data_IF_696201603315
#
_entry.id   IF_696201603315
#
_cell.length_a   1.000
_cell.length_b   1.000
_cell.length_c   1.000
_cell.angle_alpha   90.00
_cell.angle_beta   90.00
_cell.angle_gamma   90.00
#
_symmetry.space_group_name_H-M   'P 1'
#
loop_
_entity.id
_entity.type
_entity.pdbx_description
1 polymer ?
#
# COMPACT_ATOMS: atom_id res chain seq x y z
N UNK A 1 14.78 -30.40 -2.10
CA UNK A 1 14.48 -29.64 -3.29
C UNK A 1 14.26 -28.46 -1.45
N UNK A 2 14.93 -27.25 -1.40
CA UNK A 2 14.84 -26.33 -0.38
C UNK A 2 14.09 -25.53 -1.32
N UNK A 3 12.85 -24.94 -0.40
CA UNK A 3 11.93 -23.92 -0.57
C UNK A 3 12.97 -22.88 0.26
N UNK A 4 13.26 -21.89 -0.47
CA UNK A 4 14.49 -20.69 0.02
C UNK A 4 13.55 -19.56 0.49
N UNK A 5 13.47 -19.55 2.13
CA UNK A 5 13.18 -18.18 1.84
C UNK A 5 13.28 -16.78 1.72
N UNK A 6 14.78 -16.98 1.01
CA UNK A 6 15.27 -15.23 0.43
C UNK A 6 14.21 -15.42 -0.49
N UNK A 7 13.14 -15.94 -1.49
CA UNK A 7 12.16 -15.99 -2.39
C UNK A 7 11.27 -15.32 -2.41
N UNK A 8 10.92 -15.28 -1.12
CA UNK A 8 9.65 -14.60 -0.29
C UNK A 8 10.36 -13.01 -0.05
N UNK A 9 11.36 -12.81 -0.05
CA UNK A 9 11.98 -11.72 0.20
C UNK A 9 11.71 -11.00 -1.07
N UNK A 10 12.46 -11.82 -2.17
CA UNK A 10 12.56 -11.20 -3.23
C UNK A 10 11.15 -10.67 -4.17
N UNK A 11 10.11 -11.78 -3.83
CA UNK A 11 8.78 -11.51 -4.34
C UNK A 11 8.38 -10.48 -3.86
N UNK A 12 8.50 -10.05 -2.40
CA UNK A 12 7.82 -8.65 -1.85
C UNK A 12 8.60 -7.47 -2.66
N UNK A 13 10.08 -7.67 -2.53
CA UNK A 13 10.43 -6.49 -3.37
C UNK A 13 10.13 -5.91 -4.59
N UNK A 14 9.85 -7.32 -5.76
CA UNK A 14 9.49 -7.13 -7.08
C UNK A 14 8.09 -6.56 -7.13
N UNK A 15 7.36 -7.17 -6.23
CA UNK A 15 5.78 -7.26 -6.39
C UNK A 15 4.87 -6.22 -5.47
N UNK A 16 6.06 -5.31 -4.89
CA UNK A 16 5.14 -4.36 -3.80
C UNK A 16 5.15 -3.31 -4.62
N UNK A 17 3.96 -2.32 -4.57
CA UNK A 17 3.79 -1.18 -5.61
C UNK A 17 4.50 -0.59 -4.90
N UNK A 18 5.10 0.60 -5.98
CA UNK A 18 6.16 1.56 -5.56
C UNK A 18 5.23 2.66 -4.89
N UNK A 19 5.63 4.04 -4.77
CA UNK A 19 5.14 4.67 -3.81
C UNK A 19 4.93 5.88 -4.67
N UNK A 20 5.82 5.88 -6.16
CA UNK A 20 5.14 6.91 -7.28
C UNK A 20 3.93 5.90 -7.78
N UNK A 21 3.77 5.02 -7.85
CA UNK A 21 2.75 4.55 -8.09
C UNK A 21 1.66 4.63 -7.80
N UNK A 22 1.66 4.46 -6.46
CA UNK A 22 0.52 4.91 -5.61
C UNK A 22 0.18 6.18 -5.26
N UNK A 23 1.14 7.06 -5.20
CA UNK A 23 1.04 8.36 -5.35
C UNK A 23 0.19 8.58 -7.00
N UNK A 24 0.40 8.71 -7.95
CA UNK A 24 0.03 8.87 -9.42
C UNK A 24 -1.70 8.01 -9.45
N UNK A 25 -2.05 6.83 -8.54
CA UNK A 25 -3.19 6.24 -8.72
C UNK A 25 -4.26 7.22 -7.94
N UNK A 26 -3.30 7.41 -6.67
CA UNK A 26 -4.17 8.48 -5.74
C UNK A 26 -4.68 10.15 -6.41
N UNK A 27 -3.56 10.37 -7.33
CA UNK A 27 -4.09 11.85 -8.04
C UNK A 27 -4.86 11.64 -9.01
N UNK A 28 -5.33 9.92 -9.52
CA UNK A 28 -6.36 10.17 -10.30
C UNK A 28 -7.51 9.73 -9.64
N UNK A 29 -7.62 9.55 -8.53
CA UNK A 29 -9.14 8.84 -7.89
C UNK A 29 -9.59 10.78 -7.23
N UNK A 30 -8.74 11.26 -6.97
CA UNK A 30 -8.83 12.87 -6.89
C UNK A 30 -9.42 13.52 -7.52
N UNK A 31 -8.73 13.22 -8.92
CA UNK A 31 -9.25 13.61 -10.06
C UNK A 31 -11.19 13.29 -10.54
N UNK A 32 -10.91 12.38 -10.64
CA UNK A 32 -12.36 11.64 -10.46
C UNK A 32 -13.41 12.06 -9.14
N UNK A 33 -13.08 12.10 -8.58
CA UNK A 33 -14.12 12.93 -7.18
C UNK A 33 -14.67 14.34 -7.53
N UNK A 34 -13.53 14.92 -8.06
CA UNK A 34 -13.86 16.59 -8.53
C UNK A 34 -14.64 16.32 -9.61
N UNK A 35 -14.18 15.65 -10.47
CA UNK A 35 -14.75 15.39 -11.61
C UNK A 35 -16.47 14.76 -11.44
N UNK A 36 -16.80 14.41 -10.56
CA UNK A 36 -17.86 13.53 -10.18
C UNK A 36 -18.75 15.03 -9.25
N UNK A 37 -17.91 15.50 -8.30
CA UNK A 37 -19.23 17.02 -7.77
C UNK A 37 -18.91 18.19 -9.25
N UNK A 38 -18.65 18.18 -9.91
CA UNK A 38 -18.69 18.88 -11.14
C UNK A 38 -19.32 18.37 -12.27
N UNK A 39 -20.66 16.94 -11.93
CA UNK A 39 -21.55 16.11 -13.01
C UNK A 39 -20.61 15.91 -13.89
N UNK A 40 -19.31 15.73 -14.77
CA UNK A 40 -18.78 15.57 -15.73
C UNK A 40 -18.38 13.92 -16.02
N UNK A 41 -18.62 13.49 -16.63
CA UNK A 41 -18.55 12.12 -16.80
C UNK A 41 -17.31 11.44 -17.50
N UNK A 42 -16.66 12.45 -17.23
CA UNK A 42 -15.33 12.49 -18.41
C UNK A 42 -13.88 12.79 -17.43
N UNK A 43 -12.72 12.25 -16.91
CA UNK A 43 -11.67 12.91 -15.84
C UNK A 43 -10.58 13.13 -17.05
N UNK A 44 -10.14 14.31 -17.02
CA UNK A 44 -8.84 15.15 -17.82
C UNK A 44 -8.03 15.29 -16.91
N UNK A 45 -6.43 14.58 -16.46
CA UNK A 45 -5.64 14.59 -15.90
C UNK A 45 -4.30 15.13 -16.85
N UNK A 46 -3.61 15.15 -16.47
CA UNK A 46 -2.12 16.01 -17.25
C UNK A 46 -2.27 16.03 -18.61
N UNK A 47 -3.74 16.52 -19.52
CA UNK A 47 -4.50 16.99 -20.47
C UNK A 47 -4.38 15.77 -21.40
N UNK A 48 -4.62 14.31 -20.47
CA UNK A 48 -4.87 13.01 -21.06
C UNK A 48 -6.25 12.53 -20.78
N UNK A 49 -7.02 12.50 -20.96
CA UNK A 49 -8.31 12.05 -20.84
C UNK A 49 -8.16 10.31 -20.36
N UNK A 50 -9.04 10.40 -18.78
CA UNK A 50 -8.94 8.76 -18.07
C UNK A 50 -9.87 8.34 -18.52
N UNK A 51 -9.65 6.87 -18.65
CA UNK A 51 -10.55 6.50 -19.01
C UNK A 51 -11.40 5.56 -17.57
N UNK A 52 -12.92 5.14 -17.67
CA UNK A 52 -13.21 3.96 -16.37
C UNK A 52 -12.25 2.87 -16.15
N UNK A 53 -11.58 2.60 -17.11
CA UNK A 53 -10.59 1.20 -16.71
C UNK A 53 -9.47 1.58 -16.57
N UNK A 54 -8.61 2.81 -16.35
CA UNK A 54 -7.97 3.59 -15.81
C UNK A 54 -8.28 4.05 -14.02
N UNK A 55 -9.29 4.21 -14.14
CA UNK A 55 -10.08 4.59 -12.73
C UNK A 55 -10.42 3.10 -11.87
N UNK A 56 -10.55 2.36 -12.59
CA UNK A 56 -10.51 0.84 -11.54
C UNK A 56 -8.82 0.16 -11.39
N UNK A 57 -8.22 0.82 -11.94
CA UNK A 57 -6.88 0.39 -11.39
C UNK A 57 -6.07 1.12 -10.61
N UNK A 58 -6.47 2.74 -10.71
CA UNK A 58 -6.08 3.09 -9.56
C UNK A 58 -6.83 3.24 -8.71
N UNK A 59 -7.86 2.70 -8.17
CA UNK A 59 -8.65 1.92 -7.24
C UNK A 59 -8.05 0.45 -6.82
N UNK A 60 -7.70 -0.16 -7.17
CA UNK A 60 -6.93 -2.01 -7.19
C UNK A 60 -5.67 -0.92 -6.79
N UNK A 61 -5.09 -0.37 -7.34
CA UNK A 61 -3.24 -0.02 -6.58
C UNK A 61 -3.14 0.70 -5.55
N UNK A 62 -4.46 1.42 -5.55
CA UNK A 62 -4.58 1.79 -3.67
C UNK A 62 -4.84 0.79 -2.82
N UNK A 63 -6.06 0.13 -3.19
CA UNK A 63 -6.54 -0.82 -2.43
C UNK A 63 -5.06 -2.03 -1.79
N UNK A 64 -4.29 -2.03 -3.15
CA UNK A 64 -3.36 -3.29 -2.83
C UNK A 64 -1.82 -2.73 -1.57
N UNK A 65 -1.69 -1.46 -1.71
CA UNK A 65 -0.90 -0.61 -1.23
C UNK A 65 -1.19 -0.44 0.45
N UNK A 66 -2.70 -0.14 0.33
CA UNK A 66 -3.44 -0.35 1.72
C UNK A 66 -3.30 -1.71 2.79
N UNK A 67 -3.47 -2.78 1.58
CA UNK A 67 -3.46 -4.51 2.98
C UNK A 67 -2.34 -4.64 2.57
N UNK A 68 -1.29 -4.22 2.20
CA UNK A 68 0.18 -3.84 2.60
C UNK A 68 0.80 -3.14 3.67
N UNK A 69 0.28 -2.11 3.52
CA UNK A 69 0.56 -1.51 4.44
C UNK A 69 0.33 -1.64 6.50
N UNK A 70 -1.24 -2.48 5.77
CA UNK A 70 -1.50 -3.15 7.11
C UNK A 70 -0.89 -4.18 7.66
N UNK A 71 -0.72 -5.14 6.82
CA UNK A 71 0.17 -6.36 7.00
C UNK A 71 1.30 -6.20 7.60
N UNK A 72 2.48 -5.02 7.48
CA UNK A 72 3.17 -4.29 8.02
C UNK A 72 3.00 -3.90 9.19
N UNK A 73 1.98 -3.17 9.77
CA UNK A 73 1.92 -2.69 10.86
C UNK A 73 1.52 -3.87 11.73
N UNK A 74 0.77 -5.07 10.72
CA UNK A 74 0.59 -6.03 12.45
C UNK A 74 1.87 -6.76 12.55
N UNK A 75 2.83 -6.84 11.61
CA UNK A 75 4.08 -7.38 11.77
C UNK A 75 5.17 -6.88 12.79
N UNK A 76 4.94 -5.59 12.20
CA UNK A 76 5.71 -4.93 13.02
C UNK A 76 5.04 -4.72 14.91
N UNK A 77 3.57 -4.59 14.81
CA UNK A 77 3.23 -4.54 16.33
C UNK A 77 3.49 -5.49 17.39
N UNK A 78 3.70 -6.70 16.46
CA UNK A 78 3.59 -8.23 17.00
C UNK A 78 5.18 -7.96 17.34
N UNK A 79 6.10 -7.81 16.30
CA UNK A 79 7.82 -7.40 16.94
C UNK A 79 7.63 -6.36 18.12
N UNK A 80 7.70 -5.46 18.26
CA UNK A 80 7.57 -4.63 19.21
C UNK A 80 6.81 -5.34 20.73
N UNK A 81 6.22 -5.79 20.44
CA UNK A 81 5.11 -6.77 21.71
C UNK A 81 6.12 -7.77 22.31
N UNK A 82 6.78 -8.62 21.34
CA UNK A 82 7.51 -9.60 21.29
C UNK A 82 9.08 -8.88 22.33
N UNK A 83 9.68 -8.24 21.69
CA UNK A 83 10.54 -6.89 22.27
C UNK A 83 9.94 -6.21 23.36
N UNK A 84 8.68 -6.00 24.04
CA UNK A 84 8.67 -5.51 24.98
C UNK A 84 7.92 -6.64 25.68
N UNK A 85 8.22 -7.36 25.97
CA UNK A 85 7.95 -8.41 26.45
C UNK A 85 8.86 -9.34 27.05
N UNK A 86 10.62 -9.50 25.97
CA UNK A 86 11.48 -9.70 26.22
C UNK A 86 12.27 -8.78 27.49
N UNK A 87 11.99 -7.21 27.41
CA UNK A 87 12.40 -6.46 28.11
C UNK A 87 11.55 -6.27 29.69
N UNK A 88 10.65 -6.75 29.53
CA UNK A 88 10.09 -6.80 30.85
C UNK A 88 10.61 -8.11 31.30
N UNK A 89 10.90 -9.22 30.94
CA UNK A 89 11.56 -10.60 31.32
C UNK A 89 12.92 -10.47 31.59
N UNK A 90 13.69 -9.76 31.03
CA UNK A 90 14.85 -9.56 31.46
C UNK A 90 15.83 -8.27 31.38
N UNK A 91 14.79 -7.46 32.56
CA UNK A 91 15.28 -6.36 33.30
C UNK A 91 15.10 -6.86 34.75
N UNK A 92 16.06 -7.17 35.51
CA UNK A 92 16.14 -7.00 36.97
C UNK A 92 15.31 -6.50 38.01
N UNK A 93 14.15 -6.51 38.51
CA UNK A 93 13.46 -5.90 38.93
C UNK A 93 14.75 -4.83 40.12
N UNK A 94 15.71 -4.35 40.21
CA UNK A 94 16.97 -3.28 41.24
C UNK A 94 15.48 -3.27 42.64
#
# INVERSE_FOLDING_TARGET
MGHSSSQVALANEVFSPSDAEVAKARKILKAMEEARAQGQGAVALDGKLIDLASIRQAEAMVKKAEKIAEAMRRSQKFGDMCRRLWRLSCYPVA
#
